data_IF_858939563701
#
_entry.id   IF_858939563701
#
_cell.length_a   1.000
_cell.length_b   1.000
_cell.length_c   1.000
_cell.angle_alpha   90.00
_cell.angle_beta   90.00
_cell.angle_gamma   90.00
#
_symmetry.space_group_name_H-M   'P 1'
#
loop_
_entity.id
_entity.type
_entity.pdbx_description
1 polymer ?
#
# COMPACT_ATOMS: atom_id res chain seq x y z
N UNK A 1 17.91 2.34 8.95
CA UNK A 1 17.21 1.79 9.12
C UNK A 1 16.15 1.63 10.03
N UNK A 2 14.68 2.41 9.79
CA UNK A 2 13.62 2.50 10.79
C UNK A 2 12.29 1.86 9.94
N UNK A 3 11.97 1.06 10.78
CA UNK A 3 10.74 0.42 10.31
C UNK A 3 9.49 0.55 10.74
N UNK A 4 8.42 1.03 10.10
CA UNK A 4 7.26 1.57 10.80
C UNK A 4 5.79 1.41 10.00
N UNK A 5 4.47 1.13 10.80
CA UNK A 5 3.67 1.26 9.70
C UNK A 5 3.24 2.56 9.11
N UNK A 6 2.45 2.80 7.63
CA UNK A 6 2.48 4.08 7.67
C UNK A 6 1.36 4.68 8.14
N UNK A 7 1.24 6.25 7.97
CA UNK A 7 0.07 7.44 8.23
C UNK A 7 -0.33 7.88 7.09
N UNK A 8 -1.55 8.42 7.02
CA UNK A 8 -2.17 9.18 5.86
C UNK A 8 -1.49 10.52 5.43
N UNK A 9 -0.63 10.76 6.10
CA UNK A 9 0.43 11.74 5.35
C UNK A 9 1.61 11.03 4.47
N UNK A 10 1.82 9.89 4.48
CA UNK A 10 3.02 9.28 3.30
C UNK A 10 2.50 8.97 1.97
N UNK A 11 1.06 8.92 1.73
CA UNK A 11 0.75 9.45 0.36
C UNK A 11 1.33 9.68 -0.33
N UNK A 12 1.99 10.58 -0.33
CA UNK A 12 2.78 11.55 -1.66
C UNK A 12 4.20 10.73 -1.43
N UNK A 13 4.55 10.26 -0.78
CA UNK A 13 6.12 9.41 -0.48
C UNK A 13 5.94 8.14 -1.84
N UNK A 14 4.48 7.43 -0.88
CA UNK A 14 4.73 6.09 -1.38
C UNK A 14 4.28 5.98 -2.79
N UNK A 15 3.88 7.10 -3.30
CA UNK A 15 3.40 7.27 -4.87
C UNK A 15 4.51 7.88 -5.48
N UNK A 16 5.54 8.45 -4.92
CA UNK A 16 6.95 8.77 -5.72
C UNK A 16 8.12 7.69 -5.39
N UNK A 17 8.07 6.56 -4.63
CA UNK A 17 8.87 5.46 -4.59
C UNK A 17 8.34 4.39 -5.83
N UNK A 18 6.86 4.46 -5.67
CA UNK A 18 5.87 3.82 -6.84
C UNK A 18 6.51 4.03 -8.55
N UNK A 19 6.28 4.79 -8.86
CA UNK A 19 6.98 5.80 -9.71
C UNK A 19 8.07 5.51 -10.44
N UNK A 20 8.96 5.33 -9.29
CA UNK A 20 10.39 4.97 -9.12
C UNK A 20 11.02 3.45 -9.55
N UNK A 21 9.70 3.17 -9.04
CA UNK A 21 9.77 1.35 -9.15
C UNK A 21 9.32 0.82 -10.85
N UNK A 22 8.00 1.49 -10.94
CA UNK A 22 6.99 1.40 -12.26
C UNK A 22 7.25 2.12 -13.43
N UNK A 23 6.55 1.53 -14.09
CA UNK A 23 6.10 2.19 -15.40
C UNK A 23 4.91 3.25 -14.83
N UNK A 24 4.67 4.57 -15.94
CA UNK A 24 3.64 5.34 -15.47
C UNK A 24 1.98 4.51 -15.67
N UNK A 25 2.20 3.26 -16.37
CA UNK A 25 0.95 2.33 -16.46
C UNK A 25 0.95 1.28 -15.44
N UNK A 26 2.14 1.20 -15.01
CA UNK A 26 1.71 0.07 -13.74
C UNK A 26 1.58 0.87 -12.21
N UNK A 27 2.44 2.12 -11.87
CA UNK A 27 2.36 2.92 -11.14
C UNK A 27 1.16 3.10 -10.73
N UNK A 28 0.72 3.21 -8.97
CA UNK A 28 -0.20 3.45 -8.05
C UNK A 28 0.28 4.92 -8.14
N UNK A 29 -1.58 5.60 -8.71
CA UNK A 29 -1.48 6.81 -8.14
C UNK A 29 -1.33 7.59 -6.82
N UNK A 30 -1.38 8.89 -6.24
CA UNK A 30 -1.18 9.20 -5.35
C UNK A 30 -2.66 8.61 -4.60
N UNK A 31 -3.59 9.06 -4.97
CA UNK A 31 -4.92 9.18 -4.68
C UNK A 31 -5.45 7.74 -4.38
N UNK A 32 -5.18 6.71 -5.34
CA UNK A 32 -4.58 5.08 -4.70
C UNK A 32 -4.28 4.59 -3.63
N UNK A 33 -3.36 5.43 -2.99
CA UNK A 33 -2.42 5.55 -1.94
C UNK A 33 -3.03 5.87 -0.81
N UNK A 34 -3.65 7.36 -0.88
CA UNK A 34 -4.61 8.17 0.13
C UNK A 34 -5.71 7.03 0.30
N UNK A 35 -6.57 6.32 -0.28
CA UNK A 35 -7.57 5.89 -0.36
C UNK A 35 -7.59 4.37 0.59
N UNK A 36 -6.26 3.34 0.41
CA UNK A 36 -5.52 2.71 0.89
C UNK A 36 -5.49 2.69 1.83
N UNK A 37 -4.53 3.89 2.69
CA UNK A 37 -4.03 4.28 3.93
C UNK A 37 -5.30 4.68 4.42
N UNK A 38 -6.14 5.53 4.08
CA UNK A 38 -7.47 5.82 4.58
C UNK A 38 -8.01 4.38 5.29
N UNK A 39 -8.55 3.40 4.40
CA UNK A 39 -8.56 2.43 4.95
C UNK A 39 -8.03 1.23 5.93
N UNK A 40 -6.55 0.92 5.24
CA UNK A 40 -5.94 0.19 6.00
C UNK A 40 -3.84 0.72 6.29
N UNK A 41 -4.20 1.58 6.63
CA UNK A 41 -2.95 2.12 6.71
C UNK A 41 -1.61 1.31 8.14
N UNK A 42 -2.55 0.12 8.88
CA UNK A 42 -1.89 -0.41 9.32
C UNK A 42 -1.10 -1.46 8.97
N UNK A 43 -1.89 -1.84 7.64
CA UNK A 43 -1.21 -2.82 6.50
C UNK A 43 -0.34 -2.89 5.44
N UNK A 44 0.21 -1.19 6.00
CA UNK A 44 1.60 -1.05 5.27
C UNK A 44 2.80 -0.93 6.34
N UNK A 45 3.79 -1.38 5.62
CA UNK A 45 5.06 -1.39 6.46
C UNK A 45 6.23 -0.35 5.34
N UNK A 46 6.46 0.34 6.17
CA UNK A 46 7.64 1.67 5.39
C UNK A 46 8.94 0.95 6.08
N UNK A 47 10.36 1.45 4.96
CA UNK A 47 11.36 1.33 5.48
C UNK A 47 12.24 2.79 4.85
N UNK A 48 12.52 3.12 6.01
CA UNK A 48 13.54 4.95 6.10
C UNK A 48 14.89 4.28 6.10
N UNK A 49 15.83 4.85 5.38
CA UNK A 49 17.30 5.14 5.83
C UNK A 49 16.94 6.83 5.90
N UNK A 50 17.72 7.43 7.24
CA UNK A 50 17.26 8.55 7.84
C UNK A 50 15.93 8.73 7.74
N UNK A 51 16.05 10.50 6.78
CA UNK A 51 14.55 10.99 6.11
C UNK A 51 13.64 10.47 5.19
N UNK A 52 14.58 9.23 4.28
CA UNK A 52 14.38 8.83 2.87
C UNK A 52 13.43 7.70 3.30
N UNK A 53 12.40 7.48 2.52
CA UNK A 53 11.34 6.30 2.10
C UNK A 53 12.13 5.69 1.14
N UNK A 54 12.98 4.32 1.08
CA UNK A 54 13.55 3.40 0.51
C UNK A 54 12.74 2.45 -0.12
N UNK A 55 11.74 1.75 0.53
CA UNK A 55 11.07 0.62 0.21
C UNK A 55 9.55 0.39 1.30
N UNK A 56 8.73 -0.27 0.57
CA UNK A 56 7.56 -0.53 1.39
C UNK A 56 7.19 -1.75 0.93
N UNK A 57 6.10 -1.84 2.03
CA UNK A 57 5.15 -3.33 1.22
C UNK A 57 3.65 -2.97 2.16
N UNK A 58 2.57 -3.58 0.89
CA UNK A 58 1.48 -3.36 1.55
C UNK A 58 0.38 -4.08 1.20
N UNK A 59 -0.80 -4.28 1.50
CA UNK A 59 -1.87 -4.97 0.94
C UNK A 59 -3.07 -4.89 2.25
N UNK A 60 -4.45 -5.41 1.50
CA UNK A 60 -5.80 -5.38 2.62
C UNK A 60 -5.83 -6.66 2.68
N UNK A 61 -6.49 -6.74 3.73
CA UNK A 61 -7.23 -8.21 4.44
C UNK A 61 -8.12 -8.67 3.71
N UNK A 62 -8.94 -9.77 3.40
CA UNK A 62 -9.76 -9.80 2.42
C UNK A 62 -10.10 -11.52 2.99
N UNK A 63 -11.53 -11.63 2.65
CA UNK A 63 -11.86 -13.46 2.72
C UNK A 63 -12.09 -13.46 1.00
N UNK A 64 -11.53 -12.74 -0.02
CA UNK A 64 -11.24 -13.67 -0.92
C UNK A 64 -9.56 -14.08 -1.02
N UNK A 65 -9.40 -15.99 -1.67
CA UNK A 65 -8.23 -16.31 -1.66
C UNK A 65 -6.78 -15.69 -2.35
N UNK A 66 -7.40 -15.09 -3.49
CA UNK A 66 -6.86 -14.87 -4.98
C UNK A 66 -6.79 -13.54 -4.86
N UNK A 67 -5.64 -13.46 -5.53
CA UNK A 67 -5.40 -11.81 -6.13
C UNK A 67 -5.59 -11.26 -6.99
N UNK A 68 -6.77 -10.91 -7.20
CA UNK A 68 -7.79 -9.90 -8.66
C UNK A 68 -7.33 -8.91 -8.63
N UNK A 69 -7.17 -7.97 -10.27
CA UNK A 69 -6.95 -6.67 -10.29
C UNK A 69 -8.57 -6.06 -9.40
N UNK A 70 -9.22 -5.86 -8.65
CA UNK A 70 -10.34 -5.54 -8.50
C UNK A 70 -10.10 -5.08 -7.28
N UNK A 71 -8.92 -6.44 -6.72
CA UNK A 71 -8.51 -5.15 -5.11
C UNK A 71 -7.18 -4.95 -5.32
N UNK A 72 -6.37 -4.43 -6.39
CA UNK A 72 -6.03 -3.65 -6.40
C UNK A 72 -6.10 -1.94 -6.96
N UNK A 73 -7.62 -1.94 -7.35
CA UNK A 73 -7.99 -1.00 -7.36
C UNK A 73 -8.84 -0.54 -6.41
N UNK A 74 -9.61 -1.43 -5.82
CA UNK A 74 -10.98 -0.43 -4.73
C UNK A 74 -10.14 -1.32 -3.47
N UNK A 75 -10.23 -0.49 -1.94
CA UNK A 75 -9.58 -0.02 -0.77
C UNK A 75 -10.45 -0.50 -0.27
N UNK A 76 -12.25 -0.40 -0.82
CA UNK A 76 -12.98 -0.41 -0.04
C UNK A 76 -13.75 -1.70 0.26
N UNK A 77 -12.70 -2.77 -0.29
CA UNK A 77 -12.96 -4.18 0.08
C UNK A 77 -12.08 -5.04 1.00
N UNK A 78 -11.49 -4.38 1.85
CA UNK A 78 -11.34 -4.18 3.05
C UNK A 78 -11.78 -4.76 4.10
N UNK A 79 -11.46 -5.97 4.33
CA UNK A 79 -11.73 -6.65 5.99
C UNK A 79 -10.63 -6.84 6.69
N UNK A 80 -10.81 -5.89 7.84
CA UNK A 80 -9.87 -6.67 9.03
C UNK A 80 -10.04 -7.79 9.51
N UNK A 81 -10.95 -8.28 9.42
CA UNK A 81 -11.74 -9.50 10.04
C UNK A 81 -11.32 -10.69 8.67
N UNK A 82 -10.99 -10.37 7.37
CA UNK A 82 -10.94 -11.37 6.38
C UNK A 82 -9.96 -12.63 6.75
N UNK A 83 -10.31 -13.73 6.33
CA UNK A 83 -8.97 -15.01 6.35
C UNK A 83 -7.99 -14.66 5.51
N UNK A 84 -7.99 -13.77 4.67
CA UNK A 84 -6.21 -13.58 4.21
C UNK A 84 -5.67 -12.31 3.70
N UNK A 85 -4.51 -11.97 4.06
CA UNK A 85 -3.93 -10.95 3.81
C UNK A 85 -3.26 -10.82 2.42
N UNK A 86 -3.59 -10.00 2.09
CA UNK A 86 -2.69 -9.79 0.74
C UNK A 86 -2.00 -9.29 0.59
N UNK A 87 -0.72 -9.16 -0.43
CA UNK A 87 0.52 -8.40 -0.34
C UNK A 87 0.41 -8.31 -1.84
N UNK A 88 0.76 -6.77 -2.20
CA UNK A 88 0.67 -6.58 -3.57
C UNK A 88 2.39 -5.72 -4.08
N UNK A 89 3.18 -5.02 -3.47
CA UNK A 89 4.16 -4.86 -3.32
C UNK A 89 4.74 -4.58 -2.64
#
# INVERSE_FOLDING_TARGET
MLIRTAVPADAAALAEVEALCFPAAEAAPEQQFRDRLQAYAGHFWLMFDGETLISFVDGMVTDQPDLTDDLYENAALHSETGAWQMIFG
#
